data_IF_591487527713
#
_entry.id   IF_591487527713
#
_cell.length_a   1.000
_cell.length_b   1.000
_cell.length_c   1.000
_cell.angle_alpha   90.00
_cell.angle_beta   90.00
_cell.angle_gamma   90.00
#
_symmetry.space_group_name_H-M   'P 1'
#
loop_
_entity.id
_entity.type
_entity.pdbx_description
1 polymer ?
#
# COMPACT_ATOMS: atom_id res chain seq x y z
N UNK A 1 10.81 -7.64 -16.21
CA UNK A 1 11.00 -6.72 -16.58
C UNK A 1 11.63 -5.81 -16.10
N UNK A 2 12.61 -4.64 -16.61
CA UNK A 2 12.61 -3.15 -16.10
C UNK A 2 11.16 -2.55 -16.73
N UNK A 3 9.88 -2.67 -15.64
CA UNK A 3 9.00 -2.00 -15.82
C UNK A 3 8.81 -0.79 -15.96
N UNK A 4 9.72 -0.09 -15.27
CA UNK A 4 10.21 0.89 -15.27
C UNK A 4 11.47 1.47 -14.70
N UNK A 5 11.52 3.07 -14.16
CA UNK A 5 13.08 3.60 -13.55
C UNK A 5 12.48 3.88 -11.87
N UNK A 6 11.54 3.31 -11.59
CA UNK A 6 11.01 4.02 -10.20
C UNK A 6 11.01 3.26 -8.75
N UNK A 7 12.41 2.04 -9.17
CA UNK A 7 12.80 0.81 -8.37
C UNK A 7 14.55 1.26 -8.79
N UNK A 8 14.78 0.26 -7.46
CA UNK A 8 16.44 -0.09 -7.21
C UNK A 8 16.74 -0.91 -8.23
N UNK A 9 17.69 -0.98 -8.75
CA UNK A 9 17.93 -2.26 -9.31
C UNK A 9 18.51 -3.44 -7.89
N UNK A 10 17.95 -4.79 -8.61
CA UNK A 10 18.49 -6.07 -7.19
C UNK A 10 19.63 -5.86 -6.76
N UNK A 11 20.85 -5.52 -7.87
CA UNK A 11 21.79 -5.55 -7.10
C UNK A 11 22.56 -4.10 -6.40
N UNK A 12 21.75 -3.43 -6.05
CA UNK A 12 21.63 -2.32 -5.35
C UNK A 12 20.80 -2.30 -4.11
N UNK A 13 20.12 -3.92 -3.74
CA UNK A 13 19.63 -4.12 -3.14
C UNK A 13 20.66 -4.11 -1.51
N UNK A 14 21.42 -4.52 -1.44
CA UNK A 14 22.63 -4.21 -0.31
C UNK A 14 23.12 -2.83 0.07
N UNK A 15 22.87 -2.34 -0.96
CA UNK A 15 23.34 -0.65 -0.89
C UNK A 15 22.18 0.00 0.21
N UNK A 16 20.51 -0.31 -0.19
CA UNK A 16 19.85 0.22 0.78
C UNK A 16 20.44 -0.61 2.22
N UNK A 17 20.37 -1.63 1.91
CA UNK A 17 20.08 -2.64 3.52
C UNK A 17 21.26 -1.67 4.51
N UNK A 18 22.41 -1.19 3.63
CA UNK A 18 23.80 -1.17 3.89
C UNK A 18 23.23 0.57 4.96
N UNK A 19 22.54 1.41 3.91
CA UNK A 19 22.18 2.56 4.53
C UNK A 19 20.93 2.73 5.28
N UNK A 20 20.27 1.86 5.56
CA UNK A 20 19.30 1.62 6.53
C UNK A 20 20.04 0.93 7.93
N UNK A 21 21.17 0.50 8.21
CA UNK A 21 21.42 0.21 9.43
C UNK A 21 22.71 0.73 9.70
N UNK A 22 22.94 2.01 8.71
CA UNK A 22 23.86 3.01 8.93
C UNK A 22 23.01 4.06 9.79
N UNK A 23 21.61 4.40 9.24
CA UNK A 23 20.94 5.32 9.71
C UNK A 23 20.09 4.55 11.10
N UNK A 24 19.96 3.19 11.36
CA UNK A 24 19.97 2.61 12.70
C UNK A 24 21.04 2.83 13.87
N UNK A 25 22.26 3.02 13.38
CA UNK A 25 23.51 3.13 14.30
C UNK A 25 23.61 4.87 14.15
N UNK A 26 23.25 5.58 13.37
CA UNK A 26 23.59 7.15 13.48
C UNK A 26 22.24 7.51 14.68
N UNK A 27 21.14 6.88 14.31
CA UNK A 27 20.04 7.48 15.36
C UNK A 27 19.54 6.53 16.00
N UNK A 28 20.02 6.58 17.21
CA UNK A 28 19.64 5.70 18.63
C UNK A 28 18.17 5.55 18.91
N UNK A 29 18.05 6.87 19.17
CA UNK A 29 16.30 7.35 19.21
C UNK A 29 15.66 7.44 18.75
N UNK A 30 15.46 6.79 17.51
CA UNK A 30 14.41 6.53 16.34
C UNK A 30 14.41 5.24 16.02
N UNK A 31 13.56 5.04 15.90
CA UNK A 31 13.03 3.42 15.39
C UNK A 31 13.21 3.33 13.97
N UNK A 32 14.46 3.31 13.32
CA UNK A 32 14.17 2.93 11.69
C UNK A 32 13.91 1.19 11.56
N UNK A 33 13.07 1.45 10.66
CA UNK A 33 12.72 -0.28 9.83
C UNK A 33 13.51 -0.30 9.06
N UNK A 34 13.87 -1.94 8.68
CA UNK A 34 14.30 -2.15 6.74
C UNK A 34 13.20 -3.17 6.60
N UNK A 35 12.45 -2.27 5.46
CA UNK A 35 11.18 -2.57 4.79
C UNK A 35 10.99 -2.44 3.29
N UNK A 36 10.08 -3.14 2.52
CA UNK A 36 9.96 -2.55 0.76
C UNK A 36 8.44 -2.52 0.74
N UNK A 37 8.57 -1.96 0.01
CA UNK A 37 7.27 -1.81 -0.63
C UNK A 37 7.40 -2.06 -1.91
N UNK A 38 6.59 -4.03 -1.89
CA UNK A 38 7.03 -4.47 -3.16
C UNK A 38 6.00 -4.66 -4.19
N UNK A 39 5.43 -4.84 -5.33
CA UNK A 39 4.75 -5.03 -6.30
C UNK A 39 4.08 -6.60 -6.25
N UNK A 40 2.96 -6.38 -6.41
CA UNK A 40 2.26 -7.72 -6.47
C UNK A 40 1.70 -7.70 -8.14
N UNK A 41 2.24 -8.34 -8.63
CA UNK A 41 2.40 -9.25 -10.13
C UNK A 41 1.55 -10.75 -9.83
N UNK A 42 0.58 -11.07 -10.61
CA UNK A 42 0.36 -12.43 -10.59
C UNK A 42 1.73 -13.56 -11.29
N UNK A 43 2.28 -14.22 -10.74
CA UNK A 43 3.16 -15.29 -11.23
C UNK A 43 4.58 -14.58 -10.92
N UNK A 44 4.83 -13.67 -10.28
CA UNK A 44 6.00 -13.60 -9.39
C UNK A 44 6.06 -14.03 -8.50
N UNK A 45 5.17 -14.32 -7.17
CA UNK A 45 5.00 -14.69 -5.98
C UNK A 45 6.36 -15.29 -5.33
N UNK A 46 7.10 -16.23 -6.11
CA UNK A 46 8.44 -17.22 -6.35
C UNK A 46 9.60 -15.88 -5.71
N UNK A 47 9.54 -14.94 -6.89
CA UNK A 47 10.34 -13.91 -6.79
C UNK A 47 10.30 -13.21 -5.60
N UNK A 48 8.77 -12.67 -4.98
CA UNK A 48 9.16 -11.61 -3.63
C UNK A 48 9.32 -12.70 -2.72
N UNK A 49 9.31 -14.08 -2.82
CA UNK A 49 9.67 -15.16 -1.44
C UNK A 49 11.07 -15.14 -1.57
N UNK A 50 11.83 -15.77 -2.65
CA UNK A 50 13.46 -15.32 -2.96
C UNK A 50 13.71 -13.72 -2.32
N UNK A 51 13.18 -12.64 -2.46
CA UNK A 51 13.42 -11.34 -1.99
C UNK A 51 13.73 -11.31 -0.71
N UNK A 52 12.51 -12.03 0.31
CA UNK A 52 12.78 -11.82 1.13
C UNK A 52 13.60 -12.65 2.02
N UNK A 53 14.36 -13.72 1.22
CA UNK A 53 15.22 -14.56 1.93
C UNK A 53 16.39 -13.75 1.98
N UNK A 54 16.67 -12.36 0.96
CA UNK A 54 17.91 -11.69 0.89
C UNK A 54 18.49 -10.61 2.01
N UNK A 55 17.54 -10.47 3.04
CA UNK A 55 16.99 -9.98 3.94
C UNK A 55 16.49 -10.08 5.46
N UNK A 56 16.54 -10.02 6.51
CA UNK A 56 16.01 -9.13 7.72
C UNK A 56 15.08 -7.80 7.49
N UNK A 57 13.59 -8.41 6.98
CA UNK A 57 13.29 -7.25 6.68
C UNK A 57 12.01 -7.17 7.96
N UNK A 58 11.72 -6.12 8.07
CA UNK A 58 10.47 -5.34 9.08
C UNK A 58 9.37 -6.13 8.55
N UNK A 59 8.88 -5.79 7.45
CA UNK A 59 7.45 -6.43 6.97
C UNK A 59 7.56 -5.98 5.15
N UNK A 60 6.99 -6.26 4.49
CA UNK A 60 6.76 -5.73 3.62
C UNK A 60 5.24 -5.17 2.85
N UNK A 61 4.86 -4.00 2.52
CA UNK A 61 3.94 -3.54 1.99
C UNK A 61 4.03 -4.25 0.44
N UNK A 62 2.49 -4.73 0.29
CA UNK A 62 1.65 -5.58 -1.29
C UNK A 62 1.15 -4.30 -2.04
N UNK A 63 1.67 -3.64 -3.01
CA UNK A 63 0.88 -2.96 -3.67
C UNK A 63 0.71 -3.22 -5.16
N UNK A 64 -0.15 -2.43 -5.22
CA UNK A 64 -0.80 -2.60 -7.01
C UNK A 64 -0.32 -1.49 -8.14
N UNK A 65 0.61 -1.27 -8.79
CA UNK A 65 0.70 -0.37 -9.66
C UNK A 65 -0.03 -0.85 -11.13
N UNK A 66 -0.02 -2.22 -11.19
CA UNK A 66 0.13 -2.75 -12.47
C UNK A 66 -1.26 -3.83 -12.09
N UNK A 67 -2.07 -3.14 -13.65
CA UNK A 67 -3.71 -4.19 -13.48
C UNK A 67 -3.20 -5.20 -14.90
N UNK A 68 -2.17 -4.78 -15.98
CA UNK A 68 -1.99 -5.76 -16.76
C UNK A 68 -0.42 -5.33 -17.18
N UNK A 69 0.17 -6.06 -18.30
CA UNK A 69 1.23 -5.73 -18.37
C UNK A 69 1.48 -4.83 -18.81
N UNK A 70 1.02 -3.56 -19.75
CA UNK A 70 0.93 -2.19 -20.35
C UNK A 70 0.49 -0.81 -19.57
N UNK A 71 -0.34 -2.07 -18.63
CA UNK A 71 -1.17 -0.77 -17.81
C UNK A 71 -0.80 -0.31 -16.28
N UNK A 72 0.22 0.19 -15.97
CA UNK A 72 0.52 1.26 -14.75
C UNK A 72 -0.31 2.19 -14.28
N UNK A 73 -1.30 1.98 -13.79
CA UNK A 73 -2.60 2.61 -13.20
C UNK A 73 -2.40 4.12 -12.73
N UNK A 74 -0.78 4.13 -12.03
CA UNK A 74 -0.75 5.76 -11.36
C UNK A 74 0.28 6.33 -12.04
N UNK A 75 0.55 6.12 -13.50
CA UNK A 75 1.28 6.57 -14.43
C UNK A 75 0.56 8.00 -15.12
N UNK A 76 1.32 9.02 -14.68
CA UNK A 76 0.54 10.00 -15.86
C UNK A 76 0.57 10.39 -17.13
N UNK A 77 1.75 9.74 -17.55
CA UNK A 77 2.00 9.45 -19.23
C UNK A 77 0.86 8.63 -19.50
N UNK A 78 0.01 7.82 -18.93
CA UNK A 78 -0.42 6.53 -19.30
C UNK A 78 -2.20 6.78 -18.92
N UNK A 79 -2.56 8.53 -18.69
CA UNK A 79 -4.09 8.74 -18.49
C UNK A 79 -5.19 8.57 -19.67
N UNK A 80 -4.27 8.23 -20.83
CA UNK A 80 -5.18 8.02 -21.96
C UNK A 80 -5.79 6.45 -21.85
N UNK A 81 -5.00 5.60 -21.44
CA UNK A 81 -5.89 4.17 -20.97
C UNK A 81 -7.04 4.21 -20.30
N UNK A 82 -7.07 5.16 -19.23
CA UNK A 82 -8.31 6.21 -18.43
C UNK A 82 -9.23 6.17 -18.80
N UNK A 83 -9.17 7.57 -20.13
CA UNK A 83 -10.09 7.75 -20.70
C UNK A 83 -11.03 7.03 -22.02
N UNK A 84 -10.13 5.75 -22.51
CA UNK A 84 -10.39 5.03 -23.18
C UNK A 84 -11.20 3.87 -23.05
N UNK A 85 -10.64 3.55 -21.92
CA UNK A 85 -11.17 1.82 -20.87
C UNK A 85 -12.49 2.88 -20.21
N UNK A 86 -13.26 1.35 -19.97
CA UNK A 86 -14.48 1.21 -18.82
C UNK A 86 -13.52 1.57 -17.25
N UNK A 87 -13.97 2.61 -16.49
CA UNK A 87 -13.37 3.03 -15.68
C UNK A 87 -13.77 1.74 -14.30
N UNK A 88 -15.46 1.27 -14.45
CA UNK A 88 -15.51 0.34 -13.57
C UNK A 88 -14.45 -1.24 -13.88
N UNK A 89 -14.40 -1.40 -14.60
CA UNK A 89 -13.79 -2.58 -15.20
C UNK A 89 -12.28 -2.52 -14.61
N UNK A 90 -11.41 -1.15 -14.92
CA UNK A 90 -10.35 -1.09 -14.43
C UNK A 90 -10.32 -0.89 -12.96
N UNK A 91 -11.22 -0.46 -11.87
CA UNK A 91 -11.48 -0.83 -10.62
C UNK A 91 -11.28 -2.52 -10.38
N UNK A 92 -12.45 -2.80 -11.19
CA UNK A 92 -12.58 -4.35 -10.66
C UNK A 92 -11.51 -4.92 -10.89
N UNK A 93 -10.99 -4.67 -11.76
CA UNK A 93 -9.56 -5.73 -12.04
C UNK A 93 -8.60 -5.16 -10.73
N UNK A 94 -8.25 -4.15 -10.63
CA UNK A 94 -7.35 -3.19 -9.71
C UNK A 94 -7.60 -4.07 -8.26
N UNK A 95 -8.95 -3.98 -7.74
CA UNK A 95 -9.45 -5.01 -6.50
C UNK A 95 -9.39 -6.24 -6.35
N UNK A 96 -9.63 -6.81 -7.52
CA UNK A 96 -8.77 -8.28 -7.90
C UNK A 96 -7.79 -8.73 -7.38
N UNK A 97 -6.60 -7.40 -8.08
CA UNK A 97 -4.89 -7.79 -7.92
C UNK A 97 -4.88 -7.75 -6.46
N UNK A 98 -5.81 -6.72 -5.41
CA UNK A 98 -5.55 -6.55 -4.44
C UNK A 98 -5.41 -7.12 -3.42
N UNK A 99 -7.05 -8.26 -3.89
CA UNK A 99 -7.30 -9.40 -3.12
C UNK A 99 -6.55 -10.46 -3.21
N UNK A 100 -6.01 -10.59 -4.60
CA UNK A 100 -4.94 -11.69 -4.74
C UNK A 100 -3.60 -11.47 -3.73
N UNK A 101 -3.15 -9.96 -3.72
CA UNK A 101 -1.52 -9.44 -2.52
C UNK A 101 -2.07 -9.79 -1.71
N UNK A 102 -3.29 -9.42 -1.10
CA UNK A 102 -3.87 -9.55 0.45
C UNK A 102 -3.74 -11.27 1.11
N UNK A 103 -4.41 -12.08 -0.08
CA UNK A 103 -4.38 -13.85 0.13
C UNK A 103 -2.97 -14.57 -0.29
N UNK A 104 -1.88 -13.46 -0.63
CA UNK A 104 -0.92 -14.57 -1.37
C UNK A 104 0.25 -14.68 0.13
N UNK A 105 -0.21 -14.69 1.18
CA UNK A 105 0.80 -14.23 2.36
C UNK A 105 2.45 -13.68 2.29
N UNK A 106 2.37 -13.34 1.14
CA UNK A 106 3.72 -12.18 1.15
C UNK A 106 3.63 -11.37 1.65
N UNK A 107 2.93 -10.47 1.98
CA UNK A 107 2.92 -8.81 2.41
C UNK A 107 2.19 -9.00 3.73
N UNK A 108 2.85 -7.70 4.19
CA UNK A 108 1.90 -7.53 5.49
C UNK A 108 1.01 -6.21 5.74
N UNK A 109 1.19 -5.33 4.77
CA UNK A 109 0.41 -4.18 4.77
C UNK A 109 0.02 -4.48 3.37
N UNK A 110 -1.37 -3.70 3.13
CA UNK A 110 -1.34 -3.44 1.55
C UNK A 110 -1.45 -2.04 1.49
N UNK A 111 -0.37 -1.24 0.86
CA UNK A 111 -0.62 -0.25 0.17
C UNK A 111 -1.55 0.56 -0.30
N UNK A 112 -2.17 1.93 -0.32
CA UNK A 112 -3.08 2.57 -0.86
C UNK A 112 -4.04 2.15 -1.93
N UNK A 113 -4.84 1.12 -0.50
CA UNK A 113 -6.07 0.61 -1.28
C UNK A 113 -7.26 0.69 -2.65
N UNK A 114 -6.72 2.15 -2.49
CA UNK A 114 -7.42 2.55 -3.80
C UNK A 114 -7.06 3.55 -5.15
N UNK A 115 -5.94 3.48 -4.73
CA UNK A 115 -4.88 3.72 -5.73
C UNK A 115 -5.56 4.30 -7.18
N UNK A 116 -6.33 3.72 -7.92
CA UNK A 116 -7.21 3.67 -8.92
C UNK A 116 -8.06 5.16 -8.73
N UNK A 117 -8.17 5.50 -7.98
CA UNK A 117 -8.69 7.23 -7.76
C UNK A 117 -7.33 7.78 -8.03
N UNK A 118 -6.12 8.01 -8.27
CA UNK A 118 -5.13 8.97 -8.33
C UNK A 118 -5.52 10.13 -9.16
N UNK A 119 -5.66 9.49 -10.41
CA UNK A 119 -6.18 10.88 -11.33
C UNK A 119 -7.39 11.32 -11.57
N UNK A 120 -8.57 10.96 -10.22
CA UNK A 120 -10.00 11.17 -9.90
C UNK A 120 -10.91 10.54 -11.26
N UNK A 121 -10.38 9.33 -11.61
CA UNK A 121 -11.31 8.40 -12.38
C UNK A 121 -12.09 7.86 -11.21
N UNK A 122 -13.33 7.93 -11.12
CA UNK A 122 -14.32 6.97 -10.31
C UNK A 122 -15.25 6.24 -10.77
N UNK A 123 -15.31 4.94 -10.62
CA UNK A 123 -16.52 4.05 -11.07
C UNK A 123 -17.64 4.85 -10.73
N UNK A 124 -18.78 4.35 -12.25
CA UNK A 124 -19.74 4.49 -11.98
C UNK A 124 -20.63 3.56 -11.55
N UNK A 125 -20.24 2.20 -11.08
CA UNK A 125 -20.91 1.32 -10.19
C UNK A 125 -20.39 2.17 -8.97
N UNK A 126 -21.54 1.06 -7.78
CA UNK A 126 -20.82 1.06 -6.38
C UNK A 126 -19.80 0.03 -6.48
N UNK A 127 -18.43 0.49 -5.77
CA UNK A 127 -17.49 -0.16 -5.68
C UNK A 127 -17.29 -1.06 -4.16
N UNK A 128 -18.60 -0.79 -3.33
CA UNK A 128 -18.56 -1.46 -2.16
C UNK A 128 -18.43 -3.01 -2.49
N UNK A 129 -19.04 -4.04 -3.17
CA UNK A 129 -18.51 -5.36 -3.79
C UNK A 129 -17.05 -5.71 -3.57
N UNK A 130 -16.67 -4.83 -3.99
CA UNK A 130 -15.20 -5.02 -4.87
C UNK A 130 -14.33 -5.05 -3.33
N UNK A 131 -14.67 -3.84 -2.62
CA UNK A 131 -14.17 -3.58 -1.30
C UNK A 131 -14.85 -4.86 -0.32
N UNK A 132 -15.15 -5.48 -0.62
CA UNK A 132 -16.34 -6.10 0.56
C UNK A 132 -15.41 -7.84 -0.37
N UNK A 133 -15.01 -8.00 -1.33
CA UNK A 133 -13.98 -9.09 -1.82
C UNK A 133 -12.65 -9.03 -1.05
N UNK A 134 -12.38 -7.81 -1.32
CA UNK A 134 -10.97 -7.34 -0.95
C UNK A 134 -10.53 -7.51 0.52
N UNK A 135 -11.20 -6.97 0.81
CA UNK A 135 -11.17 -6.79 2.47
C UNK A 135 -11.71 -8.05 3.56
N UNK A 136 -12.37 -9.24 3.07
CA UNK A 136 -12.20 -10.09 3.58
C UNK A 136 -11.10 -11.28 3.22
N UNK A 137 -10.20 -11.16 1.79
CA UNK A 137 -9.15 -11.77 2.26
C UNK A 137 -8.40 -11.34 2.95
N UNK A 138 -7.97 -9.67 3.42
CA UNK A 138 -7.12 -8.83 4.10
C UNK A 138 -7.21 -9.63 5.82
N UNK A 139 -8.67 -9.78 5.90
CA UNK A 139 -8.88 -9.73 7.46
C UNK A 139 -8.64 -11.45 7.56
N UNK A 140 -8.59 -12.39 6.41
CA UNK A 140 -8.73 -13.73 6.86
C UNK A 140 -7.39 -13.86 6.63
N UNK A 141 -6.33 -12.84 6.23
CA UNK A 141 -4.62 -13.55 6.06
C UNK A 141 -4.19 -12.31 6.95
N UNK A 142 -4.82 -11.62 8.11
CA UNK A 142 -4.45 -10.82 9.11
C UNK A 142 -3.25 -9.74 8.70
N UNK A 143 -3.75 -9.54 7.55
CA UNK A 143 -3.16 -8.10 6.64
C UNK A 143 -3.70 -7.00 7.01
N UNK A 144 -2.89 -5.90 7.12
CA UNK A 144 -3.16 -4.34 7.39
C UNK A 144 -3.56 -3.63 6.53
N UNK A 145 -4.09 -2.12 6.24
CA UNK A 145 -3.97 -1.45 5.23
C UNK A 145 -3.89 -0.64 6.11
N UNK A 146 -2.89 0.11 4.26
CA UNK A 146 -2.66 1.67 5.14
C UNK A 146 -3.12 2.74 4.87
N UNK A 147 -3.30 3.65 5.82
CA UNK A 147 -4.01 5.30 5.42
C UNK A 147 -2.59 6.18 5.06
N UNK A 148 -2.82 6.40 3.89
CA UNK A 148 -1.92 7.14 3.05
C UNK A 148 -2.14 8.03 2.77
N UNK A 149 -1.19 8.90 3.08
CA UNK A 149 -1.97 10.41 3.00
C UNK A 149 -1.25 11.47 1.54
N UNK A 150 -0.30 10.49 0.94
CA UNK A 150 -0.24 10.92 -0.52
C UNK A 150 -1.23 11.56 -1.17
N UNK A 151 -2.68 11.17 -0.94
CA UNK A 151 -4.00 11.07 -1.78
C UNK A 151 -4.37 12.44 -1.57
N UNK A 152 -3.30 12.84 -0.72
CA UNK A 152 -3.86 14.62 -0.70
C UNK A 152 -3.46 15.39 -1.79
N UNK A 153 -2.20 15.03 -2.08
CA UNK A 153 -0.98 15.59 -2.79
C UNK A 153 -1.41 14.97 -4.46
N UNK A 154 -2.39 14.18 -4.56
CA UNK A 154 -2.77 13.70 -5.76
C UNK A 154 -3.87 14.49 -6.38
N UNK A 155 -4.22 14.29 -7.67
CA UNK A 155 -5.39 15.10 -8.27
C UNK A 155 -7.05 14.70 -7.50
N UNK A 156 -6.82 13.09 -6.74
CA UNK A 156 -8.33 13.05 -5.65
C UNK A 156 -8.64 13.82 -4.84
N UNK A 157 -7.18 14.28 -4.25
CA UNK A 157 -7.10 15.34 -3.15
C UNK A 157 -7.99 14.48 -1.76
N UNK A 158 -7.95 13.20 -1.76
CA UNK A 158 -8.24 12.30 -0.77
C UNK A 158 -7.37 10.85 -0.35
N UNK A 159 -7.24 11.17 0.93
CA UNK A 159 -6.15 9.97 1.55
C UNK A 159 -6.46 8.30 1.32
N UNK A 160 -5.76 7.82 0.22
CA UNK A 160 -6.01 6.25 0.19
C UNK A 160 -6.14 5.38 1.93
N UNK A 161 -7.05 4.53 1.82
CA UNK A 161 -8.06 4.35 1.07
C UNK A 161 -9.28 5.99 1.55
N UNK A 162 -10.01 5.82 0.51
CA UNK A 162 -11.16 6.78 0.77
C UNK A 162 -12.18 6.01 2.17
N UNK A 163 -12.77 7.07 2.86
CA UNK A 163 -14.07 6.71 3.67
C UNK A 163 -14.35 5.41 3.96
N UNK A 164 -15.14 5.65 2.81
CA UNK A 164 -16.16 4.40 2.81
C UNK A 164 -15.57 3.22 2.91
N UNK A 165 -14.09 2.85 2.18
CA UNK A 165 -13.72 1.26 1.99
C UNK A 165 -13.11 1.37 3.59
N UNK A 166 -12.48 2.99 3.96
CA UNK A 166 -12.07 2.47 5.47
C UNK A 166 -12.85 2.28 6.61
N UNK A 167 -13.92 2.71 6.55
CA UNK A 167 -15.12 2.46 6.99
C UNK A 167 -15.72 0.72 7.43
N UNK A 168 -15.93 0.80 6.13
CA UNK A 168 -15.76 -0.99 5.52
C UNK A 168 -14.89 -2.08 6.54
N UNK A 169 -13.61 -1.50 5.94
CA UNK A 169 -12.48 -1.96 6.46
C UNK A 169 -12.14 -2.31 8.18
N UNK A 170 -12.93 -1.44 9.40
CA UNK A 170 -12.76 -1.17 10.54
C UNK A 170 -13.97 -1.99 10.68
N UNK A 171 -15.61 -2.21 10.32
CA UNK A 171 -16.39 -3.27 10.45
C UNK A 171 -16.18 -4.35 10.15
N UNK A 172 -15.35 -4.84 9.10
CA UNK A 172 -14.53 -5.82 8.83
C UNK A 172 -13.40 -6.84 9.60
N UNK A 173 -12.93 -5.62 11.16
CA UNK A 173 -12.22 -6.24 12.11
C UNK A 173 -10.47 -6.12 10.76
N UNK A 174 -10.44 -5.60 9.71
CA UNK A 174 -9.26 -5.06 8.43
C UNK A 174 -8.59 -4.46 9.74
N UNK A 175 -7.08 -4.94 10.34
CA UNK A 175 -6.24 -3.74 10.88
C UNK A 175 -5.82 -2.73 10.01
N UNK A 176 -5.02 -1.11 10.69
CA UNK A 176 -4.78 -0.15 9.50
C UNK A 176 -3.12 -0.12 10.06
N UNK A 177 -2.22 0.53 9.36
CA UNK A 177 -1.04 1.15 9.32
C UNK A 177 -1.61 2.67 8.76
N UNK A 178 -0.32 3.29 9.56
CA UNK A 178 -0.13 4.78 8.43
C UNK A 178 0.99 4.93 7.69
N UNK A 179 1.23 5.81 6.76
CA UNK A 179 2.01 6.29 5.53
C UNK A 179 1.70 7.60 5.23
N UNK A 180 2.86 7.82 4.75
CA UNK A 180 2.68 9.71 4.00
C UNK A 180 3.36 9.57 2.34
N UNK A 181 4.22 8.03 2.22
CA UNK A 181 4.42 7.79 1.16
C UNK A 181 5.59 9.08 0.76
N UNK A 182 6.36 9.41 0.74
CA UNK A 182 7.42 10.60 0.97
C UNK A 182 8.39 10.13 -0.09
N UNK A 183 8.24 10.79 -0.69
CA UNK A 183 9.35 11.16 -1.98
C UNK A 183 10.57 12.20 -1.58
N UNK A 184 10.02 13.50 -0.49
CA UNK A 184 11.12 13.87 -0.14
C UNK A 184 11.13 13.95 1.59
N UNK A 185 12.16 14.41 1.93
CA UNK A 185 12.09 14.79 3.47
C UNK A 185 11.16 15.48 3.94
N UNK A 186 10.76 16.51 3.64
CA UNK A 186 9.17 17.71 4.39
C UNK A 186 7.66 16.79 3.97
N UNK A 187 7.59 15.83 3.13
CA UNK A 187 6.75 14.74 3.06
C UNK A 187 6.69 14.09 4.29
N UNK A 188 7.28 13.63 5.29
CA UNK A 188 7.97 12.66 6.26
C UNK A 188 6.76 12.96 7.11
N UNK A 189 5.51 11.65 7.61
CA UNK A 189 4.66 12.47 8.24
C UNK A 189 3.42 13.35 7.93
N UNK A 190 3.63 14.15 6.69
CA UNK A 190 2.72 15.10 6.12
C UNK A 190 1.01 14.76 6.32
N UNK A 191 0.20 15.64 7.16
CA UNK A 191 -0.83 15.20 7.05
C UNK A 191 -1.22 13.66 8.25
N UNK A 192 -0.27 13.24 8.86
CA UNK A 192 -0.53 12.53 9.92
C UNK A 192 -1.62 12.92 11.31
N UNK A 193 -1.64 13.73 11.35
CA UNK A 193 -3.31 14.12 12.58
C UNK A 193 -4.28 14.54 11.69
N UNK A 194 -4.44 14.59 10.31
CA UNK A 194 -5.46 14.14 9.65
C UNK A 194 -6.21 12.45 9.34
N UNK A 195 -4.60 12.05 9.57
CA UNK A 195 -5.17 10.21 9.21
C UNK A 195 -5.53 10.03 10.41
N UNK A 196 -4.20 10.50 11.51
CA UNK A 196 -5.18 10.06 12.86
C UNK A 196 -7.15 10.03 13.23
N UNK A 197 -7.31 11.48 12.78
CA UNK A 197 -8.81 11.85 12.77
C UNK A 197 -9.57 10.90 12.04
N UNK A 198 -8.95 10.95 11.16
CA UNK A 198 -10.02 9.86 9.94
C UNK A 198 -10.09 8.83 10.52
N UNK A 199 -8.83 7.77 10.94
CA UNK A 199 -9.07 6.62 11.53
C UNK A 199 -10.06 6.48 12.65
N UNK A 200 -9.84 7.84 13.15
CA UNK A 200 -11.18 7.57 14.57
C UNK A 200 -12.33 8.15 14.70
N UNK A 201 -12.57 8.86 13.44
CA UNK A 201 -13.81 8.88 13.21
C UNK A 201 -14.60 8.05 12.18
N UNK A 202 -13.69 6.87 12.02
CA UNK A 202 -14.86 5.42 11.31
C UNK A 202 -15.03 4.78 12.66
N UNK A 203 -14.22 4.70 13.49
CA UNK A 203 -14.15 3.77 14.75
C UNK A 203 -12.65 2.90 14.88
N UNK A 204 -12.01 3.43 14.20
CA UNK A 204 -10.66 2.46 14.80
C UNK A 204 -9.76 3.05 16.46
N UNK A 205 -9.74 2.46 17.54
CA UNK A 205 -9.03 2.40 18.42
C UNK A 205 -7.44 2.04 18.33
N UNK A 206 -7.10 1.26 17.31
CA UNK A 206 -5.63 0.98 17.49
C UNK A 206 -5.24 0.97 16.32
N UNK A 207 -4.19 0.99 15.87
CA UNK A 207 -3.40 0.67 14.49
C UNK A 207 -1.89 -0.08 14.70
N UNK A 208 -1.41 -1.26 13.67
CA UNK A 208 -0.45 -2.01 13.86
C UNK A 208 0.90 -1.46 13.78
N UNK A 209 1.73 -2.00 14.41
CA UNK A 209 3.64 -1.67 13.80
C UNK A 209 3.61 -2.98 13.71
N UNK A 210 4.63 -3.36 13.05
CA UNK A 210 5.47 -4.45 12.17
C UNK A 210 6.95 -4.17 12.39
N UNK A 211 7.47 -5.42 13.29
CA UNK A 211 8.82 -5.88 13.56
C UNK A 211 9.46 -6.99 13.01
N UNK A 212 9.74 -7.62 12.50
CA UNK A 212 10.43 -9.35 11.98
C UNK A 212 9.10 -9.65 11.34
N UNK A 213 8.28 -9.49 10.38
CA UNK A 213 6.80 -9.51 10.12
C UNK A 213 5.81 -10.02 11.50
N UNK A 214 6.04 -9.78 12.36
CA UNK A 214 5.11 -9.86 13.48
C UNK A 214 4.54 -8.25 13.56
N UNK A 215 3.43 -8.26 13.77
CA UNK A 215 2.69 -6.81 14.71
C UNK A 215 2.46 -6.93 15.78
N UNK A 216 2.56 -5.52 16.62
CA UNK A 216 1.86 -5.34 18.10
C UNK A 216 0.92 -4.43 17.50
N UNK A 217 -0.33 -3.90 18.53
CA UNK A 217 -1.11 -2.91 18.52
C UNK A 217 -0.71 -2.03 19.32
N UNK A 218 -1.07 -0.94 18.70
CA UNK A 218 -1.10 0.39 19.22
C UNK A 218 -2.39 1.27 19.65
N UNK A 219 -2.74 2.16 20.48
CA UNK A 219 -3.52 2.81 20.90
C UNK A 219 -3.63 4.17 20.18
N UNK A 220 -5.08 4.75 19.56
CA UNK A 220 -5.09 5.82 18.40
C UNK A 220 -5.02 7.32 19.47
#
# INVERSE_FOLDING_TARGET
GDWDNWHMALEDLNIYVENVRKAQMDHPGLKVKLALEVDFIPGHEDWVRELESKGSFDYFIGSVHYISDEFDIDNPDKKDQWEQGDVDTIWEAYFDRLTQAASSGLYQIIGHADLCKKFNYRPKKDPAPWYRQFLAAASSHDVAIEINTAGLRKDCKEMYPCPPLLQMAQEMGVALTFGSDAHAPEEVGANFHDAIQLAKSVGYTHWRRFSKRQHTSEAL
#
